data_IF_287799244205
#
_entry.id   IF_287799244205
#
_cell.length_a   1.000
_cell.length_b   1.000
_cell.length_c   1.000
_cell.angle_alpha   90.00
_cell.angle_beta   90.00
_cell.angle_gamma   90.00
#
_symmetry.space_group_name_H-M   'P 1'
#
loop_
_entity.id
_entity.type
_entity.pdbx_description
1 polymer ?
#
# COMPACT_ATOMS: atom_id res chain seq x y z
N UNK A 1 -6.72 -22.80 -0.03
CA UNK A 1 -6.97 -22.24 1.36
C UNK A 1 -6.45 -20.93 1.19
N UNK A 2 -7.01 -19.81 1.56
CA UNK A 2 -6.74 -18.73 1.50
C UNK A 2 -5.32 -17.80 2.13
N UNK A 3 -4.47 -17.38 1.76
CA UNK A 3 -2.46 -17.31 2.27
C UNK A 3 -3.06 -15.43 2.73
N UNK A 4 -3.76 -15.76 3.70
CA UNK A 4 -3.23 -13.82 4.58
C UNK A 4 -2.14 -13.46 3.91
N UNK A 5 -1.05 -14.02 3.94
CA UNK A 5 0.38 -13.40 3.50
C UNK A 5 0.04 -12.86 2.03
N UNK A 6 -0.76 -12.66 1.24
CA UNK A 6 -1.08 -12.28 0.10
C UNK A 6 -1.49 -10.75 0.35
N UNK A 7 -2.04 -10.18 1.48
CA UNK A 7 -2.59 -8.90 1.43
C UNK A 7 -2.40 -8.35 2.97
N UNK A 8 -1.48 -8.81 3.88
CA UNK A 8 -0.54 -8.87 4.91
C UNK A 8 -0.53 -7.15 4.55
N UNK A 9 0.29 -6.96 4.19
CA UNK A 9 0.92 -5.92 3.63
C UNK A 9 -0.15 -4.39 3.59
N UNK A 10 -1.19 -4.44 2.83
CA UNK A 10 -2.45 -3.32 2.95
C UNK A 10 -2.64 -3.64 4.50
N UNK A 11 -3.02 -4.54 4.51
CA UNK A 11 -4.00 -5.43 5.70
C UNK A 11 -3.46 -4.36 7.10
N UNK A 12 -1.57 -4.52 6.99
CA UNK A 12 -1.30 -3.85 8.62
C UNK A 12 -0.73 -2.32 8.59
N UNK A 13 -0.62 -1.71 6.85
CA UNK A 13 -1.14 -0.56 6.86
C UNK A 13 -1.93 0.54 7.35
N UNK A 14 -2.94 -0.41 7.21
CA UNK A 14 -4.60 0.05 7.18
C UNK A 14 -4.71 0.24 8.91
N UNK A 15 -4.41 -1.16 9.62
CA UNK A 15 -4.54 -0.91 10.83
C UNK A 15 -3.71 -0.29 11.44
N UNK A 16 -2.36 0.08 10.98
CA UNK A 16 -1.25 1.44 11.35
C UNK A 16 -2.09 2.69 11.78
N UNK A 17 -2.69 3.20 10.52
CA UNK A 17 -3.14 4.07 9.87
C UNK A 17 -4.67 4.59 11.10
N UNK A 18 -5.57 3.50 11.16
CA UNK A 18 -6.21 3.29 11.98
C UNK A 18 -6.18 3.11 13.54
N UNK A 19 -4.69 2.94 13.93
CA UNK A 19 -4.16 3.35 15.19
C UNK A 19 -3.88 4.91 15.25
N UNK A 20 -3.51 5.20 14.52
CA UNK A 20 -2.33 6.75 14.27
C UNK A 20 -3.54 7.60 14.35
N UNK A 21 -4.65 7.46 13.31
CA UNK A 21 -5.90 7.98 13.73
C UNK A 21 -6.77 7.98 15.03
N UNK A 22 -7.03 6.71 15.76
CA UNK A 22 -7.33 6.45 16.88
C UNK A 22 -6.72 8.01 18.15
N UNK A 23 -5.54 7.43 18.17
CA UNK A 23 -4.22 8.08 19.38
C UNK A 23 -4.66 9.69 18.37
N UNK A 24 -3.85 10.14 17.12
CA UNK A 24 -3.96 11.72 17.28
C UNK A 24 -5.26 11.99 17.11
N UNK A 25 -6.38 11.55 16.51
CA UNK A 25 -7.46 12.21 16.69
C UNK A 25 -8.29 13.01 17.86
N UNK A 26 -8.07 12.72 19.16
CA UNK A 26 -8.15 12.88 19.97
C UNK A 26 -7.11 14.75 20.40
N UNK A 27 -6.21 14.79 19.73
CA UNK A 27 -5.03 15.63 20.01
C UNK A 27 -5.54 16.62 18.93
N UNK A 28 -6.66 16.37 17.92
CA UNK A 28 -6.88 17.30 16.38
C UNK A 28 -7.27 18.45 16.97
N UNK A 29 -6.81 19.42 16.43
CA UNK A 29 -7.74 20.66 16.47
C UNK A 29 -9.12 20.31 15.98
N UNK A 30 -10.40 21.33 15.48
CA UNK A 30 -11.79 21.27 14.84
C UNK A 30 -11.17 21.56 13.13
N UNK A 31 -10.23 21.98 13.02
CA UNK A 31 -10.10 22.56 11.69
C UNK A 31 -8.50 21.82 11.73
N UNK A 32 -8.09 21.26 10.39
CA UNK A 32 -7.08 20.55 10.49
C UNK A 32 -6.15 21.04 9.48
N UNK A 33 -4.64 21.73 9.10
CA UNK A 33 -4.47 21.91 7.84
C UNK A 33 -3.67 20.86 7.32
N UNK A 34 -3.78 20.91 5.81
CA UNK A 34 -3.33 19.54 4.88
C UNK A 34 -2.69 19.66 3.91
N UNK A 35 -2.60 20.97 3.24
CA UNK A 35 -2.14 21.64 2.20
C UNK A 35 -0.98 22.45 2.81
N UNK A 36 0.60 22.24 2.31
CA UNK A 36 1.77 23.05 2.58
C UNK A 36 1.91 23.36 1.31
N UNK A 37 2.27 24.51 1.23
CA UNK A 37 3.10 25.56 0.31
C UNK A 37 4.52 26.36 1.07
N UNK A 38 5.59 24.96 0.59
CA UNK A 38 6.46 25.01 1.81
C UNK A 38 6.58 24.70 2.69
N UNK A 39 6.32 25.20 3.97
CA UNK A 39 6.10 25.39 5.56
C UNK A 39 5.01 25.95 6.01
N UNK A 40 4.67 26.76 5.26
CA UNK A 40 3.23 27.22 6.07
C UNK A 40 2.25 26.56 5.12
N UNK A 41 1.18 26.10 6.12
CA UNK A 41 -0.47 25.78 5.16
C UNK A 41 -1.07 26.75 4.88
N UNK A 42 -2.00 26.28 3.88
CA UNK A 42 -2.25 26.81 2.82
C UNK A 42 -3.91 26.79 2.82
N UNK A 43 -3.59 25.41 3.22
CA UNK A 43 -5.79 24.67 3.23
C UNK A 43 -6.21 24.27 4.47
N UNK A 44 -7.18 24.12 5.18
CA UNK A 44 -7.77 23.56 5.84
C UNK A 44 -8.93 23.10 5.70
N UNK A 45 -9.20 21.86 6.59
CA UNK A 45 -9.82 21.04 6.56
C UNK A 45 -10.55 20.49 7.81
N UNK A 46 -12.02 20.72 7.95
CA UNK A 46 -12.65 19.62 9.63
C UNK A 46 -11.54 18.29 9.55
N UNK A 47 -11.34 18.33 10.93
CA UNK A 47 -10.94 16.85 11.69
C UNK A 47 -11.72 15.60 10.82
N UNK A 48 -12.83 15.40 10.87
CA UNK A 48 -13.55 14.46 10.55
C UNK A 48 -13.39 14.43 8.88
N UNK A 49 -13.37 15.17 8.07
CA UNK A 49 -13.57 15.10 6.91
C UNK A 49 -12.37 15.17 6.08
N UNK A 50 -10.52 15.53 7.23
CA UNK A 50 -9.67 15.03 6.63
C UNK A 50 -9.30 13.80 6.77
N UNK A 51 -9.93 12.86 7.88
CA UNK A 51 -9.43 11.66 8.66
C UNK A 51 -10.40 10.63 7.38
N UNK A 52 -11.56 11.06 6.93
CA UNK A 52 -12.40 10.39 6.27
C UNK A 52 -11.79 10.36 4.68
N UNK A 53 -10.82 11.31 4.34
CA UNK A 53 -10.08 11.80 3.24
C UNK A 53 -9.09 10.91 3.07
N UNK A 54 -8.34 10.60 4.15
CA UNK A 54 -6.95 10.08 4.28
C UNK A 54 -7.11 8.58 4.55
N UNK A 55 -8.70 7.58 5.20
CA UNK A 55 -8.59 6.82 5.31
C UNK A 55 -9.40 5.92 4.34
N UNK A 56 -10.54 7.04 3.90
CA UNK A 56 -11.11 5.75 3.26
C UNK A 56 -10.91 5.20 1.43
N UNK A 57 -9.50 5.92 1.13
CA UNK A 57 -8.88 6.00 -0.47
C UNK A 57 -8.14 4.28 0.23
N UNK A 58 -7.25 4.44 1.86
CA UNK A 58 -6.95 3.30 2.10
C UNK A 58 -7.59 2.28 2.44
N UNK A 59 -8.36 2.12 2.89
CA UNK A 59 -9.94 1.17 2.87
C UNK A 59 -10.55 0.79 1.60
N UNK A 60 -10.28 1.41 0.58
CA UNK A 60 -10.65 0.82 -0.92
C UNK A 60 -9.16 0.24 -1.56
N UNK A 61 -8.25 0.42 -1.58
CA UNK A 61 -7.30 -0.07 -1.86
C UNK A 61 -7.23 -1.55 -1.03
N UNK A 62 -7.43 -1.58 0.41
CA UNK A 62 -7.01 -2.90 0.97
C UNK A 62 -8.16 -3.84 0.49
N UNK A 63 -9.31 -3.82 0.24
CA UNK A 63 -10.33 -4.00 0.10
C UNK A 63 -10.39 -4.75 -1.46
N UNK A 64 -10.04 -3.88 -2.43
CA UNK A 64 -9.28 -3.89 -3.83
C UNK A 64 -8.46 -5.41 -3.88
N UNK A 65 -7.06 -5.43 -2.88
CA UNK A 65 -6.18 -6.33 -2.76
C UNK A 65 -7.19 -7.35 -2.50
N UNK A 66 -8.25 -7.61 -1.72
CA UNK A 66 -8.75 -9.04 -1.04
C UNK A 66 -9.32 -9.15 -2.38
N UNK A 67 -10.03 -8.50 -2.90
CA UNK A 67 -11.20 -8.95 -4.13
C UNK A 67 -10.79 -9.86 -4.74
N UNK A 68 -9.27 -9.10 -5.35
CA UNK A 68 -8.26 -9.33 -6.52
C UNK A 68 -7.82 -11.44 -5.73
N UNK A 69 -7.41 -10.97 -4.61
CA UNK A 69 -6.26 -12.19 -4.06
C UNK A 69 -7.83 -13.16 -3.98
N UNK A 70 -9.10 -13.20 -3.61
CA UNK A 70 -9.83 -13.92 -3.54
C UNK A 70 -10.33 -13.97 -5.00
N UNK A 71 -10.61 -13.46 -6.17
CA UNK A 71 -11.16 -13.63 -6.92
C UNK A 71 -9.99 -14.93 -7.57
N UNK A 72 -8.91 -14.48 -7.34
CA UNK A 72 -8.00 -15.73 -8.18
C UNK A 72 -7.85 -17.25 -6.96
N UNK A 73 -8.06 -17.23 -5.93
CA UNK A 73 -7.74 -18.18 -5.04
C UNK A 73 -9.11 -19.01 -5.44
N UNK A 74 -10.14 -18.60 -5.85
CA UNK A 74 -12.00 -19.18 -6.50
C UNK A 74 -11.48 -19.66 -7.96
N UNK A 75 -10.78 -18.96 -8.83
CA UNK A 75 -10.27 -19.74 -10.15
C UNK A 75 -9.69 -20.23 -10.03
N UNK A 76 -8.75 -20.24 -9.11
CA UNK A 76 -7.51 -21.69 -9.14
C UNK A 76 -8.31 -23.06 -8.63
N UNK A 77 -8.88 -22.60 -7.74
CA UNK A 77 -9.76 -23.91 -7.24
C UNK A 77 -11.37 -24.42 -8.13
N UNK A 78 -11.65 -24.07 -9.04
CA UNK A 78 -12.75 -24.34 -9.91
C UNK A 78 -11.72 -24.52 -11.05
N UNK A 79 -10.30 -24.46 -11.49
CA UNK A 79 -10.04 -24.75 -12.60
C UNK A 79 -8.97 -26.02 -12.20
N UNK A 80 -8.98 -26.53 -10.75
CA UNK A 80 -8.21 -27.65 -10.09
C UNK A 80 -6.93 -27.38 -10.21
N UNK A 81 -5.97 -26.72 -10.53
CA UNK A 81 -4.50 -26.40 -11.15
C UNK A 81 -4.26 -26.06 -9.83
N UNK A 82 -2.95 -27.28 -9.11
CA UNK A 82 -2.12 -26.80 -8.29
C UNK A 82 -1.24 -25.64 -9.18
N UNK A 83 -1.36 -23.92 -8.07
CA UNK A 83 -0.55 -22.87 -8.28
C UNK A 83 1.14 -23.59 -8.49
N UNK A 84 1.86 -23.42 -9.29
CA UNK A 84 3.50 -23.55 -8.93
C UNK A 84 4.06 -22.44 -8.03
N UNK A 85 4.84 -23.00 -7.42
CA UNK A 85 5.53 -22.05 -6.75
C UNK A 85 5.53 -20.56 -7.05
N UNK A 86 5.56 -20.45 -8.47
CA UNK A 86 6.03 -18.88 -8.45
C UNK A 86 4.72 -18.50 -9.32
N UNK A 87 3.38 -18.86 -9.24
CA UNK A 87 2.12 -18.46 -9.53
C UNK A 87 1.84 -17.70 -7.89
N UNK A 88 2.36 -18.76 -6.82
CA UNK A 88 1.92 -17.93 -6.06
C UNK A 88 3.11 -16.85 -5.32
N UNK A 89 3.84 -16.68 -5.80
CA UNK A 89 4.64 -15.60 -5.95
C UNK A 89 4.21 -14.22 -6.14
N UNK A 90 3.87 -14.79 -7.53
CA UNK A 90 3.56 -13.10 -8.17
C UNK A 90 2.12 -13.07 -7.71
N UNK A 91 1.22 -13.68 -6.88
CA UNK A 91 -0.18 -13.62 -6.74
C UNK A 91 -0.31 -12.97 -5.47
N UNK A 92 1.35 -13.23 -4.71
CA UNK A 92 1.56 -12.39 -3.39
C UNK A 92 1.94 -10.81 -4.00
N UNK A 93 2.90 -10.97 -4.87
CA UNK A 93 3.29 -9.43 -5.44
C UNK A 93 2.18 -8.64 -5.76
N UNK A 94 1.48 -8.86 -6.36
CA UNK A 94 -0.37 -8.60 -7.00
C UNK A 94 -0.93 -7.98 -5.64
N UNK A 95 -1.34 -8.75 -5.19
CA UNK A 95 -1.95 -8.25 -3.86
C UNK A 95 -1.18 -7.01 -3.12
N UNK A 96 0.06 -7.23 -2.97
CA UNK A 96 0.50 -6.21 -2.27
C UNK A 96 1.46 -5.45 -2.54
N UNK A 97 1.16 -5.30 -4.10
CA UNK A 97 1.49 -4.26 -4.38
C UNK A 97 0.83 -2.69 -4.77
N UNK A 98 -0.38 -3.10 -3.97
CA UNK A 98 -1.16 -2.13 -3.29
C UNK A 98 -0.98 -1.59 -2.01
N UNK A 99 -0.06 -1.85 -1.37
CA UNK A 99 0.54 -1.42 -0.36
C UNK A 99 1.36 -0.24 -0.51
N UNK A 100 1.80 0.04 -1.87
CA UNK A 100 3.02 0.85 -2.13
C UNK A 100 2.17 2.51 -2.05
N UNK A 101 1.19 2.68 -2.50
CA UNK A 101 -0.38 3.99 -2.45
C UNK A 101 -0.59 4.13 -1.21
N UNK A 102 -1.03 3.45 -0.40
CA UNK A 102 -1.23 3.14 0.76
C UNK A 102 -0.27 3.33 2.06
N UNK A 103 1.53 3.06 2.03
CA UNK A 103 2.06 3.52 2.52
C UNK A 103 2.59 5.28 2.49
N UNK A 104 2.20 5.49 1.17
CA UNK A 104 1.96 6.72 0.73
C UNK A 104 1.37 7.79 1.53
N UNK A 105 0.06 7.20 1.77
CA UNK A 105 -1.16 7.68 2.36
C UNK A 105 -0.95 7.59 3.67
N UNK A 106 -0.43 6.37 4.39
CA UNK A 106 0.10 6.44 5.50
C UNK A 106 0.64 7.41 6.28
N UNK A 107 2.02 7.94 5.28
CA UNK A 107 2.91 8.46 6.02
C UNK A 107 2.04 10.12 6.06
N UNK A 108 1.23 10.64 4.59
CA UNK A 108 0.57 11.65 4.74
C UNK A 108 -0.05 12.21 6.24
N UNK A 109 -0.68 10.76 6.35
CA UNK A 109 -1.30 10.80 7.74
C UNK A 109 -0.71 11.18 8.96
N UNK A 110 0.41 10.67 8.79
CA UNK A 110 1.19 10.89 10.31
C UNK A 110 1.73 12.37 10.10
N UNK A 111 2.62 12.83 8.58
CA UNK A 111 2.54 14.25 8.91
C UNK A 111 1.41 14.76 9.12
N UNK A 112 0.63 15.13 8.52
CA UNK A 112 -0.46 16.31 8.81
C UNK A 112 -1.17 16.02 10.22
N UNK A 113 -0.46 15.25 10.76
CA UNK A 113 -1.24 14.87 12.20
C UNK A 113 -0.26 15.23 13.07
N UNK A 114 0.99 15.11 12.97
CA UNK A 114 2.35 15.53 13.58
C UNK A 114 2.53 16.69 13.61
N UNK A 115 2.10 17.74 12.27
CA UNK A 115 2.17 19.17 12.26
C UNK A 115 0.90 19.80 13.39
N UNK A 116 -0.24 19.12 12.97
CA UNK A 116 -1.11 20.14 13.75
C UNK A 116 -1.38 19.76 15.39
N UNK A 117 -0.60 18.67 15.58
CA UNK A 117 -0.69 17.87 16.97
C UNK A 117 0.67 18.98 17.52
N UNK A 118 1.73 18.99 17.23
CA UNK A 118 3.17 19.14 17.82
C UNK A 118 3.57 19.90 16.71
N UNK A 119 2.87 21.14 15.25
CA UNK A 119 4.00 21.70 14.75
C UNK A 119 5.24 21.15 14.08
N UNK A 120 5.27 19.42 13.91
CA UNK A 120 6.50 18.95 13.63
C UNK A 120 6.37 18.57 12.10
N UNK A 121 7.17 19.35 11.04
CA UNK A 121 7.22 19.11 9.90
C UNK A 121 8.34 18.14 9.38
N UNK A 122 7.78 16.56 9.25
CA UNK A 122 8.67 15.47 8.96
C UNK A 122 9.80 15.39 7.64
N UNK A 123 9.53 15.59 6.80
CA UNK A 123 9.67 16.01 5.37
C UNK A 123 8.67 15.75 4.12
N UNK A 124 9.10 16.62 3.14
CA UNK A 124 7.69 16.89 1.92
C UNK A 124 7.43 15.03 1.60
N UNK A 125 5.78 15.41 1.21
CA UNK A 125 5.52 14.54 0.52
C UNK A 125 6.10 13.73 -0.72
N UNK A 126 6.18 15.00 -1.19
CA UNK A 126 6.81 14.48 -2.47
C UNK A 126 8.19 13.81 -2.37
N UNK A 127 8.87 14.21 -1.60
CA UNK A 127 10.16 13.39 -1.30
C UNK A 127 10.23 12.21 -0.89
N UNK A 128 9.35 11.94 0.25
CA UNK A 128 8.56 10.35 0.39
C UNK A 128 8.00 10.11 -0.20
N UNK A 129 7.51 9.98 -1.47
CA UNK A 129 6.33 9.22 -2.74
C UNK A 129 8.09 9.00 -3.76
N UNK A 130 8.74 9.61 -3.86
CA UNK A 130 10.24 9.69 -4.68
C UNK A 130 10.56 8.28 -4.18
N UNK A 131 10.97 8.20 -2.94
CA UNK A 131 11.52 6.85 -2.10
C UNK A 131 11.08 5.85 -2.35
N UNK A 132 9.68 5.77 -1.93
CA UNK A 132 8.77 4.88 -1.99
C UNK A 132 8.57 4.20 -3.62
N UNK A 133 8.51 5.46 -4.32
CA UNK A 133 8.18 4.92 -5.98
C UNK A 133 9.43 4.30 -6.40
N UNK A 134 11.02 4.84 -5.90
CA UNK A 134 12.20 4.32 -6.32
C UNK A 134 11.86 2.54 -5.89
N UNK A 135 11.53 2.32 -4.15
CA UNK A 135 12.09 0.91 -3.65
C UNK A 135 10.86 0.25 -3.98
N UNK A 136 9.61 0.70 -4.35
CA UNK A 136 8.76 -0.08 -5.56
C UNK A 136 9.39 -0.42 -6.84
N UNK A 137 10.05 0.32 -7.89
CA UNK A 137 10.31 0.13 -9.03
C UNK A 137 11.81 -0.78 -9.29
N UNK A 138 12.95 -0.66 -7.79
CA UNK A 138 13.64 -1.96 -7.90
C UNK A 138 13.09 -3.51 -7.79
N UNK A 139 11.99 -3.20 -6.83
CA UNK A 139 11.22 -4.66 -6.81
C UNK A 139 10.91 -5.15 -7.43
N UNK A 140 9.90 -4.04 -8.34
CA UNK A 140 9.72 -4.78 -9.56
C UNK A 140 10.50 -5.08 -10.20
N UNK A 141 11.55 -4.31 -11.05
CA UNK A 141 12.36 -4.76 -12.08
C UNK A 141 13.45 -6.01 -10.92
N UNK A 142 13.47 -6.14 -10.19
CA UNK A 142 14.19 -8.07 -9.83
C UNK A 142 13.20 -8.78 -9.87
N UNK A 143 11.92 -8.73 -9.89
CA UNK A 143 10.68 -9.76 -10.16
C UNK A 143 10.54 -10.12 -11.38
N UNK A 144 10.69 -8.69 -12.26
CA UNK A 144 9.94 -9.17 -13.93
C UNK A 144 11.56 -9.66 -14.38
N UNK A 145 12.77 -9.29 -13.74
CA UNK A 145 14.31 -10.23 -14.10
C UNK A 145 13.93 -11.97 -14.09
N UNK A 146 13.47 -11.93 -12.82
CA UNK A 146 13.74 -13.65 -12.01
C UNK A 146 12.17 -14.22 -13.22
N UNK A 147 11.50 -13.21 -13.87
CA UNK A 147 10.26 -13.85 -14.16
C UNK A 147 10.90 -14.61 -15.81
N UNK A 148 11.86 -13.42 -16.68
CA UNK A 148 12.49 -14.04 -18.00
C UNK A 148 13.52 -14.79 -17.67
N UNK A 149 13.88 -14.86 -16.72
CA UNK A 149 15.05 -16.00 -16.47
C UNK A 149 14.22 -17.26 -16.21
N UNK A 150 13.06 -17.33 -15.77
CA UNK A 150 12.74 -18.57 -15.68
C UNK A 150 11.40 -18.94 -16.55
N UNK A 151 11.18 -18.56 -17.54
CA UNK A 151 10.72 -19.07 -18.58
C UNK A 151 11.88 -19.60 -19.71
N UNK A 152 13.01 -18.67 -19.57
CA UNK A 152 13.75 -19.22 -20.41
C UNK A 152 14.50 -20.47 -19.82
N UNK A 153 14.20 -21.01 -18.46
CA UNK A 153 14.99 -22.40 -18.42
C UNK A 153 13.64 -23.18 -18.03
N UNK A 154 12.19 -23.38 -18.44
CA UNK A 154 11.65 -24.28 -18.80
C UNK A 154 11.54 -24.68 -19.47
N UNK A 155 11.68 -23.08 -21.24
CA UNK A 155 11.88 -23.99 -22.17
C UNK A 155 12.78 -24.56 -23.09
N UNK A 156 14.40 -24.80 -22.17
CA UNK A 156 15.04 -25.81 -22.37
C UNK A 156 15.05 -26.93 -21.77
N UNK A 157 14.41 -27.35 -20.58
CA UNK A 157 13.35 -28.83 -19.97
C UNK A 157 13.01 -29.50 -21.58
N UNK A 158 12.01 -28.76 -22.34
CA UNK A 158 11.17 -29.46 -23.04
C UNK A 158 11.67 -29.17 -24.43
N UNK A 159 12.96 -29.26 -24.62
CA UNK A 159 13.79 -29.57 -25.78
C UNK A 159 15.18 -30.52 -25.75
N UNK A 160 15.16 -31.26 -24.75
CA UNK A 160 16.06 -32.72 -24.41
C UNK A 160 15.05 -34.09 -24.80
#
# INVERSE_FOLDING_TARGET
MFRWRYIALPATILLLSVILTAYFYRLLPSEVAYHFKGSSPDRWMSRGAITIWLLAPQFILTLLASVIVWGMAKLSLHFRQTPSQWIKRMLALMGNMLALPQIILGFATLQIFSYNCYQIYLMPLWTFALMVMGVGAVILAVFFTMAIRQIRRGSQESTR
#
